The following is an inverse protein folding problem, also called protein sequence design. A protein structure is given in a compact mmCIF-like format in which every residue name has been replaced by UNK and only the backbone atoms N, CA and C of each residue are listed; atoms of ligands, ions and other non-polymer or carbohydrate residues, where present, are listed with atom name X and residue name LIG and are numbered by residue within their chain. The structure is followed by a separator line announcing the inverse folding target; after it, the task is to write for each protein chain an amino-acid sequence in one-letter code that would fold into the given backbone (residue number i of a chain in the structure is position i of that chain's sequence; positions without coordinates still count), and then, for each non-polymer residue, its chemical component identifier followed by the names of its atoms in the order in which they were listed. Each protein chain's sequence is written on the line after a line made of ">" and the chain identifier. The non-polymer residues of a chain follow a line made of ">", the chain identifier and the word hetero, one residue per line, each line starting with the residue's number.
data_IF_396656234019
#
_entry.id   IF_396656234019
#
_cell.length_a   1.000
_cell.length_b   1.000
_cell.length_c   1.000
_cell.angle_alpha   90.00
_cell.angle_beta   90.00
_cell.angle_gamma   90.00
#
_symmetry.space_group_name_H-M   'P 1'
#
loop_
_entity.id
_entity.type
_entity.pdbx_description
1 polymer ?
#
# COMPACT_ATOMS: atom_id res chain seq x y z
N UNK A 1 -27.01 -32.70 15.25
CA UNK A 1 -25.56 -32.11 15.66
C UNK A 1 -24.64 -31.13 14.19
N UNK A 2 -25.47 -32.41 13.24
CA UNK A 2 -24.93 -30.82 11.80
C UNK A 2 -25.53 -29.79 11.23
N UNK A 3 -26.37 -29.62 11.73
CA UNK A 3 -27.30 -28.25 11.53
C UNK A 3 -26.95 -26.96 12.44
N UNK A 4 -26.40 -27.92 13.86
CA UNK A 4 -25.93 -26.62 15.20
C UNK A 4 -24.27 -26.13 13.95
N UNK A 5 -23.54 -26.95 14.14
CA UNK A 5 -22.52 -26.43 13.28
C UNK A 5 -22.20 -25.77 12.03
N UNK A 6 -23.25 -26.20 11.08
CA UNK A 6 -23.36 -25.42 9.83
C UNK A 6 -23.75 -23.87 10.36
N UNK A 7 -24.95 -23.55 11.37
CA UNK A 7 -25.38 -22.25 12.02
C UNK A 7 -24.24 -21.51 12.63
N UNK A 8 -23.30 -22.25 13.19
CA UNK A 8 -21.57 -20.91 14.09
C UNK A 8 -20.95 -20.87 12.88
N UNK A 9 -20.69 -21.59 11.78
CA UNK A 9 -19.62 -21.25 10.78
C UNK A 9 -20.21 -20.10 9.68
N UNK A 10 -21.58 -19.73 9.41
CA UNK A 10 -22.73 -19.02 8.70
C UNK A 10 -22.12 -17.77 9.96
N UNK A 11 -22.33 -17.58 11.07
CA UNK A 11 -21.94 -16.81 11.93
C UNK A 11 -20.51 -15.97 12.46
N UNK A 12 -19.56 -16.37 12.08
CA UNK A 12 -18.54 -16.45 11.73
C UNK A 12 -18.58 -16.03 10.44
N UNK A 13 -18.87 -16.03 9.46
CA UNK A 13 -19.12 -15.42 7.79
C UNK A 13 -19.12 -14.18 7.64
N UNK A 14 -20.09 -14.23 8.56
CA UNK A 14 -21.52 -13.05 8.68
C UNK A 14 -20.71 -11.45 9.60
N UNK A 15 -19.90 -12.29 10.59
CA UNK A 15 -19.20 -11.30 11.52
C UNK A 15 -17.71 -10.82 10.91
N UNK A 16 -17.26 -11.96 10.23
CA UNK A 16 -16.41 -11.13 9.31
C UNK A 16 -16.66 -10.17 8.06
N UNK A 17 -17.85 -9.99 8.36
CA UNK A 17 -18.37 -9.07 7.12
C UNK A 17 -18.99 -8.12 8.27
N UNK A 18 -18.66 -6.77 7.80
CA UNK A 18 -19.32 -5.51 8.04
C UNK A 18 -19.21 -4.83 9.41
N UNK A 19 -17.87 -4.02 9.69
CA UNK A 19 -17.21 -2.80 9.97
C UNK A 19 -17.11 -2.02 8.77
N UNK A 20 -18.13 -1.74 7.77
CA UNK A 20 -17.82 -0.65 7.13
C UNK A 20 -17.85 0.19 7.36
N UNK A 21 -17.12 1.07 8.39
CA UNK A 21 -17.67 2.25 8.48
C UNK A 21 -17.71 2.57 7.27
N UNK A 22 -18.44 3.59 6.62
CA UNK A 22 -18.59 4.19 5.14
C UNK A 22 -17.78 5.41 5.79
N UNK A 23 -16.39 5.69 6.66
CA UNK A 23 -15.94 6.67 6.46
C UNK A 23 -16.25 7.98 5.53
N UNK A 24 -17.01 9.23 5.81
CA UNK A 24 -17.11 10.01 5.04
C UNK A 24 -15.55 10.46 4.42
N UNK A 25 -15.40 10.40 3.09
CA UNK A 25 -13.95 9.85 2.42
C UNK A 25 -13.65 12.10 1.97
N UNK A 26 -13.22 12.31 3.09
CA UNK A 26 -12.59 13.35 2.75
C UNK A 26 -11.93 13.27 1.29
N UNK A 27 -12.14 13.99 0.32
CA UNK A 27 -11.24 14.41 -0.96
C UNK A 27 -9.75 14.24 -0.46
N UNK A 28 -9.40 13.17 -0.90
CA UNK A 28 -7.94 12.71 -0.87
C UNK A 28 -6.82 13.40 -1.56
N UNK A 29 -7.50 14.48 -2.23
CA UNK A 29 -6.85 15.64 -3.02
C UNK A 29 -7.24 16.62 -3.05
N UNK A 30 -6.55 17.73 -3.47
CA UNK A 30 -7.43 18.95 -3.90
C UNK A 30 -7.83 18.87 -5.43
N UNK A 31 -8.97 18.96 -6.13
CA UNK A 31 -9.27 19.05 -7.29
C UNK A 31 -8.17 17.76 -8.19
N UNK A 32 -7.76 18.58 -8.81
CA UNK A 32 -6.99 17.84 -10.00
C UNK A 32 -5.45 17.48 -9.40
N UNK A 33 -5.13 17.76 -8.03
CA UNK A 33 -3.96 17.51 -7.74
C UNK A 33 -3.48 16.31 -7.05
N UNK A 34 -2.13 16.04 -6.48
CA UNK A 34 -1.78 14.84 -5.93
C UNK A 34 -2.52 14.42 -4.85
N UNK A 35 -2.44 13.28 -5.07
CA UNK A 35 -3.52 12.37 -3.76
C UNK A 35 -2.50 12.28 -2.78
N UNK A 36 -2.77 12.56 -1.54
CA UNK A 36 -2.62 13.25 -0.14
C UNK A 36 -2.93 11.88 0.79
N UNK A 37 -1.76 11.67 1.45
CA UNK A 37 -1.94 10.21 2.09
C UNK A 37 -0.69 10.89 3.12
N UNK A 38 -0.57 9.85 4.57
CA UNK A 38 0.38 9.72 5.49
C UNK A 38 2.12 9.68 4.82
N UNK A 39 2.58 10.76 5.16
CA UNK A 39 2.47 11.49 6.71
C UNK A 39 1.96 13.42 5.70
N UNK A 40 1.46 13.46 4.82
CA UNK A 40 0.79 14.87 4.37
C UNK A 40 -0.79 14.53 4.71
N UNK A 41 -1.64 15.53 5.21
CA UNK A 41 -2.78 15.85 5.24
C UNK A 41 -3.25 17.36 5.16
N UNK A 42 -4.60 16.97 4.83
CA UNK A 42 -5.71 18.51 4.16
C UNK A 42 -5.72 19.14 5.52
N UNK A 43 -5.07 20.44 5.73
CA UNK A 43 -5.96 21.23 6.95
C UNK A 43 -6.91 21.31 6.99
N UNK A 44 -8.23 20.75 8.29
CA UNK A 44 -9.16 21.49 7.90
C UNK A 44 -9.99 20.13 7.59
N UNK A 45 -9.32 19.33 7.02
CA UNK A 45 -10.07 17.98 6.59
C UNK A 45 -9.32 16.95 7.57
N UNK A 46 -10.15 15.77 7.50
CA UNK A 46 -10.16 15.02 8.27
C UNK A 46 -9.87 14.67 9.92
N UNK A 47 -10.63 13.89 10.18
CA UNK A 47 -10.35 13.64 11.94
C UNK A 47 -8.76 13.33 11.99
N UNK A 48 -7.88 14.15 13.15
CA UNK A 48 -6.70 13.85 13.37
C UNK A 48 -6.00 12.55 13.56
N UNK A 49 -5.66 12.00 11.87
CA UNK A 49 -4.95 11.04 12.21
C UNK A 49 -3.89 11.10 12.59
N UNK A 50 -3.37 10.40 13.95
CA UNK A 50 -2.06 10.72 14.93
C UNK A 50 -0.91 10.33 14.26
N UNK A 51 -1.10 9.78 12.97
CA UNK A 51 0.75 9.89 12.44
C UNK A 51 0.45 10.99 11.18
N UNK A 52 -0.27 11.66 11.18
CA UNK A 52 0.19 12.60 9.71
C UNK A 52 1.00 14.26 10.06
N UNK A 53 2.39 14.14 10.19
CA UNK A 53 3.10 15.00 10.04
C UNK A 53 3.00 16.67 9.31
N UNK A 54 2.60 16.82 8.41
CA UNK A 54 2.97 17.80 7.22
C UNK A 54 1.14 18.47 7.36
N UNK A 55 1.02 19.83 7.27
CA UNK A 55 -0.12 20.20 6.45
C UNK A 55 -0.30 20.71 5.34
N UNK A 56 -1.20 20.00 4.60
CA UNK A 56 -1.51 20.76 3.15
C UNK A 56 -2.84 21.64 3.47
N UNK A 57 -2.87 23.06 2.06
CA UNK A 57 -3.89 23.23 2.29
C UNK A 57 -4.28 23.43 0.59
N UNK A 58 -5.79 23.03 0.35
CA UNK A 58 -5.82 23.12 -0.76
C UNK A 58 -6.50 24.85 -0.64
N UNK A 59 -5.92 25.14 -2.18
CA UNK A 59 -6.70 26.85 -2.35
C UNK A 59 -6.32 26.86 -3.90
N UNK A 60 -7.67 27.49 -5.11
CA UNK A 60 -7.70 27.30 -5.84
C UNK A 60 -7.43 26.39 -6.73
N UNK A 61 -7.61 24.90 -6.40
CA UNK A 61 -7.69 24.41 -7.08
C UNK A 61 -5.77 23.46 -6.89
N UNK A 62 -5.49 24.16 -6.04
CA UNK A 62 -3.92 23.78 -6.24
C UNK A 62 -3.83 23.35 -4.30
N UNK A 63 -3.13 22.35 -4.24
CA UNK A 63 -2.51 21.50 -3.02
C UNK A 63 -1.06 22.63 -2.88
N UNK A 64 -0.99 23.21 -1.72
CA UNK A 64 -0.28 24.37 -0.94
C UNK A 64 0.54 23.83 -0.09
N UNK A 65 1.67 23.74 0.51
CA UNK A 65 2.47 23.74 1.71
C UNK A 65 2.60 24.58 2.46
N UNK A 66 2.97 24.99 2.86
CA UNK A 66 3.46 26.24 4.00
C UNK A 66 5.06 26.22 5.16
N UNK A 67 5.87 26.69 4.32
CA UNK A 67 7.21 26.80 5.36
C UNK A 67 7.53 28.20 6.28
N UNK A 68 7.47 28.14 7.68
CA UNK A 68 7.59 29.30 8.14
C UNK A 68 8.36 30.17 8.38
N UNK A 69 9.88 29.82 7.56
CA UNK A 69 11.17 30.53 6.74
C UNK A 69 10.34 31.78 5.60
N UNK A 70 10.08 31.10 4.70
CA UNK A 70 9.48 31.18 3.04
C UNK A 70 8.32 31.71 3.01
N UNK A 71 7.12 30.73 3.51
CA UNK A 71 5.81 30.70 2.69
C UNK A 71 4.85 29.82 2.28
N UNK A 72 3.86 29.99 1.29
CA UNK A 72 3.35 29.44 0.49
C UNK A 72 4.30 28.45 -0.73
N UNK A 73 3.99 27.24 -0.80
CA UNK A 73 4.87 26.94 -2.26
C UNK A 73 3.65 25.51 -2.60
N UNK A 74 3.27 25.62 -4.08
CA UNK A 74 2.56 24.21 -4.65
C UNK A 74 2.89 23.03 -4.43
N UNK A 75 2.79 22.32 -4.42
CA UNK A 75 2.99 21.16 -4.60
C UNK A 75 2.63 20.42 -5.57
N UNK A 76 3.59 20.13 -7.09
CA UNK A 76 3.22 19.18 -8.07
C UNK A 76 2.99 17.76 -7.97
N UNK A 77 3.81 17.40 -7.20
CA UNK A 77 3.88 15.69 -7.34
C UNK A 77 4.25 15.39 -5.59
N UNK A 78 3.74 14.43 -5.54
CA UNK A 78 4.53 13.79 -4.53
C UNK A 78 4.64 12.01 -4.95
N UNK A 79 5.92 11.58 -4.61
CA UNK A 79 5.93 10.28 -4.97
C UNK A 79 6.51 9.71 -3.24
N UNK A 80 5.41 8.99 -2.81
CA UNK A 80 5.58 8.19 -1.64
C UNK A 80 6.29 7.12 -1.09
N UNK A 81 6.79 6.31 -2.81
CA UNK A 81 7.60 5.11 -2.42
C UNK A 81 9.12 5.27 -2.35
N UNK A 82 9.58 7.14 -2.83
CA UNK A 82 10.90 7.57 -3.47
C UNK A 82 11.11 8.87 -1.77
N UNK A 83 9.93 8.87 -1.12
CA UNK A 83 9.64 9.96 -0.01
C UNK A 83 10.02 11.93 -0.86
N UNK A 84 9.45 11.59 -2.18
CA UNK A 84 10.04 12.67 -3.15
C UNK A 84 8.70 13.74 -3.30
N UNK A 85 9.02 15.31 -2.76
CA UNK A 85 8.22 16.13 -2.92
C UNK A 85 8.26 17.20 -3.41
N UNK A 86 7.80 17.19 -4.80
CA UNK A 86 8.29 18.34 -5.70
C UNK A 86 7.41 19.38 -5.87
N UNK A 87 8.20 20.54 -5.56
CA UNK A 87 7.23 21.94 -5.01
C UNK A 87 7.47 22.71 -6.98
N UNK A 88 6.46 23.90 -6.26
CA UNK A 88 6.24 25.45 -7.50
C UNK A 88 7.05 26.56 -6.68
N UNK A 89 7.43 27.47 -6.98
CA UNK A 89 7.03 29.06 -6.55
C UNK A 89 6.46 29.50 -7.07
N UNK A 90 5.32 29.78 -6.71
CA UNK A 90 3.96 30.39 -7.49
C UNK A 90 4.82 31.51 -7.94
N UNK A 91 5.54 32.73 -7.35
CA UNK A 91 6.53 33.40 -8.35
C UNK A 91 7.61 33.21 -9.29
N UNK A 92 7.40 31.88 -10.00
CA UNK A 92 8.43 31.20 -10.55
C UNK A 92 9.70 31.85 -10.65
N UNK A 93 10.43 31.75 -9.28
CA UNK A 93 11.75 31.99 -8.85
C UNK A 93 12.31 31.04 -7.78
N UNK A 94 12.80 29.82 -8.41
CA UNK A 94 13.07 28.82 -7.42
C UNK A 94 14.29 28.80 -6.92
N UNK A 95 15.62 29.91 -7.59
CA UNK A 95 16.66 30.48 -6.95
C UNK A 95 16.55 31.69 -5.42
N UNK A 96 14.89 32.49 -5.63
CA UNK A 96 14.43 33.12 -4.56
C UNK A 96 14.25 32.36 -3.41
N UNK A 97 13.46 31.00 -3.53
CA UNK A 97 12.90 30.08 -2.77
C UNK A 97 14.39 29.20 -2.22
N UNK A 98 15.24 28.92 -2.58
CA UNK A 98 16.82 28.54 -2.59
C UNK A 98 17.83 29.70 -1.16
N UNK A 99 17.32 31.12 -1.69
CA UNK A 99 18.07 31.93 -0.91
C UNK A 99 17.11 32.44 0.88
N UNK A 100 16.20 32.06 0.33
CA UNK A 100 14.80 32.42 1.68
C UNK A 100 14.85 31.50 2.64
N UNK A 101 14.80 30.13 2.20
CA UNK A 101 13.48 29.07 2.78
C UNK A 101 15.12 28.06 3.70
N UNK A 102 14.82 28.66 4.84
CA UNK A 102 15.65 27.71 6.11
C UNK A 102 14.35 26.22 6.33
N UNK A 103 15.29 25.54 6.08
CA UNK A 103 14.74 23.98 6.12
C UNK A 103 15.11 23.48 7.83
N UNK A 104 16.04 23.89 8.84
CA UNK A 104 17.16 23.38 9.71
C UNK A 104 16.21 23.46 10.33
N UNK A 105 14.86 23.82 10.73
CA UNK A 105 13.86 23.84 11.53
C UNK A 105 12.73 22.66 11.05
N UNK A 106 13.05 22.33 10.31
CA UNK A 106 12.00 21.39 9.70
C UNK A 106 12.49 19.79 9.75
N UNK A 107 11.83 19.11 9.26
CA UNK A 107 12.07 17.38 9.16
C UNK A 107 12.88 16.80 7.21
N UNK A 108 12.32 18.50 6.56
CA UNK A 108 12.51 18.37 5.20
C UNK A 108 14.12 18.49 4.60
N UNK A 109 14.83 18.42 3.90
CA UNK A 109 16.17 18.46 3.48
C UNK A 109 15.64 18.10 2.14
N UNK A 110 16.85 18.86 1.37
CA UNK A 110 16.85 18.88 -0.38
C UNK A 110 17.11 17.28 -1.15
N UNK A 111 16.00 17.28 -1.47
CA UNK A 111 15.92 15.49 -2.19
C UNK A 111 17.13 15.58 -3.13
N UNK A 112 17.81 16.11 -3.50
CA UNK A 112 19.11 16.11 -4.39
C UNK A 112 20.01 16.63 -3.09
N UNK A 113 21.70 16.08 -4.24
CA UNK A 113 23.10 16.76 -3.25
C UNK A 113 22.99 17.87 -3.54
N UNK A 114 23.29 18.75 -2.07
CA UNK A 114 23.88 19.85 -1.92
C UNK A 114 25.21 20.48 -2.51
N UNK A 115 25.91 21.44 -3.30
CA UNK A 115 26.84 22.67 -3.16
C UNK A 115 26.82 23.94 -2.91
N UNK A 116 27.81 24.14 -2.23
CA UNK A 116 27.99 25.50 -1.87
C UNK A 116 27.94 26.49 -3.02
N UNK A 117 27.11 27.09 -3.57
CA UNK A 117 27.00 28.24 -3.86
C UNK A 117 26.90 29.61 -3.67
N UNK A 118 27.31 30.72 -4.30
CA UNK A 118 27.56 32.00 -3.91
C UNK A 118 26.82 33.01 -5.14
N UNK A 119 25.82 33.51 -4.12
CA UNK A 119 24.94 35.03 -5.08
C UNK A 119 25.82 36.02 -5.19
N UNK A 120 25.91 36.64 -5.94
CA UNK A 120 26.38 37.65 -6.58
C UNK A 120 25.47 38.94 -7.36
N UNK A 121 25.35 40.01 -6.36
CA UNK A 121 24.53 41.23 -7.15
C UNK A 121 25.87 42.10 -8.00
N UNK A 122 25.68 42.18 -9.07
CA UNK A 122 26.70 43.02 -10.07
C UNK A 122 25.73 44.28 -10.19
N UNK A 123 26.35 45.80 -10.66
CA UNK A 123 25.85 46.73 -10.95
C UNK A 123 26.40 46.91 -12.74
N UNK A 124 26.80 45.30 -13.18
CA UNK A 124 26.89 45.58 -14.57
C UNK A 124 27.43 43.79 -14.55
N UNK A 125 26.96 43.43 -16.16
CA UNK A 125 26.89 42.14 -16.82
C UNK A 125 28.10 41.66 -16.13
N UNK A 126 28.11 40.19 -15.68
CA UNK A 126 29.72 39.47 -16.20
C UNK A 126 29.73 38.84 -17.45
N UNK A 127 31.12 38.99 -17.85
CA UNK A 127 31.55 39.12 -19.13
C UNK A 127 31.46 37.48 -19.13
N UNK A 128 31.42 36.63 -18.44
CA UNK A 128 32.07 34.85 -18.06
C UNK A 128 30.64 34.09 -18.28
N UNK A 129 31.20 32.91 -19.24
CA UNK A 129 30.43 32.45 -19.78
C UNK A 129 29.67 31.33 -18.82
N UNK A 130 30.46 31.13 -17.66
CA UNK A 130 30.09 30.37 -16.95
C UNK A 130 29.18 30.48 -15.98
N UNK A 131 28.62 32.18 -15.88
CA UNK A 131 27.71 32.63 -15.02
C UNK A 131 26.22 33.30 -15.99
N UNK A 132 25.48 32.44 -15.86
CA UNK A 132 24.10 33.00 -15.87
C UNK A 132 23.71 34.00 -14.92
N UNK A 133 23.12 35.27 -15.90
CA UNK A 133 21.74 35.94 -14.83
C UNK A 133 20.74 35.23 -14.26
N UNK A 134 20.37 35.05 -13.28
CA UNK A 134 18.84 35.05 -13.17
C UNK A 134 17.90 35.96 -13.30
N UNK A 135 16.99 35.79 -13.99
CA UNK A 135 16.11 36.80 -14.56
C UNK A 135 15.09 37.13 -13.12
N UNK A 136 14.88 36.58 -12.34
CA UNK A 136 13.75 36.67 -11.29
C UNK A 136 14.62 37.07 -10.14
N UNK A 137 15.55 37.50 -10.03
CA UNK A 137 16.19 38.32 -9.13
C UNK A 137 16.96 39.48 -9.44
N UNK A 138 17.15 38.95 -10.92
CA UNK A 138 17.97 40.43 -11.67
C UNK A 138 16.83 41.55 -12.08
N UNK A 139 17.00 42.96 -12.52
CA UNK A 139 16.39 44.03 -12.87
C UNK A 139 17.26 45.28 -12.51
N UNK A 140 16.61 46.35 -13.41
CA UNK A 140 17.61 47.48 -13.98
C UNK A 140 18.88 48.08 -13.39
N UNK A 141 19.96 47.73 -13.76
CA UNK A 141 21.53 48.24 -12.91
C UNK A 141 21.48 46.87 -11.75
N UNK A 142 21.00 45.86 -12.06
CA UNK A 142 21.19 44.45 -10.83
C UNK A 142 21.16 43.16 -11.87
N UNK A 143 22.44 42.52 -11.63
CA UNK A 143 22.44 41.62 -11.86
C UNK A 143 23.02 40.29 -11.25
N UNK A 144 22.26 39.25 -10.82
CA UNK A 144 22.17 38.44 -9.81
C UNK A 144 22.78 37.39 -10.54
N UNK A 145 23.50 36.54 -10.11
CA UNK A 145 24.62 35.18 -10.60
C UNK A 145 24.33 34.15 -9.00
N UNK A 146 24.26 33.14 -9.89
CA UNK A 146 24.85 31.70 -9.07
C UNK A 146 26.43 31.18 -9.29
N UNK A 147 27.54 31.46 -8.57
CA UNK A 147 29.07 30.88 -9.14
C UNK A 147 29.32 30.27 -7.80
N UNK A 148 31.04 29.95 -8.12
CA UNK A 148 31.08 28.44 -7.11
C UNK A 148 31.94 29.76 -6.28
N UNK A 149 31.93 29.36 -5.04
CA UNK A 149 32.38 30.26 -3.77
C UNK A 149 34.18 30.65 -4.01
N UNK A 150 34.67 29.94 -5.14
CA UNK A 150 36.19 29.89 -5.08
C UNK A 150 36.06 31.76 -6.46
N UNK A 151 35.44 31.82 -7.04
CA UNK A 151 35.16 33.08 -8.07
C UNK A 151 35.49 33.82 -7.51
N UNK A 152 36.53 34.51 -8.04
CA UNK A 152 37.02 35.99 -7.73
C UNK A 152 35.87 37.09 -8.17
N UNK A 153 35.54 37.69 -6.75
CA UNK A 153 34.42 38.81 -7.45
C UNK A 153 35.07 40.26 -7.52
N UNK A 154 34.62 40.17 -8.65
CA UNK A 154 34.55 41.51 -9.48
C UNK A 154 34.27 43.03 -8.44
N UNK A 155 34.85 43.91 -8.50
CA UNK A 155 34.87 45.35 -7.38
C UNK A 155 32.83 45.91 -7.79
N UNK A 156 32.47 45.58 -9.33
CA UNK A 156 31.09 46.07 -9.35
C UNK A 156 30.43 44.95 -9.22
N UNK A 157 30.39 43.57 -8.68
CA UNK A 157 29.59 43.09 -7.72
C UNK A 157 30.09 42.49 -5.80
N UNK A 158 28.78 42.59 -5.49
CA UNK A 158 29.02 42.17 -4.51
C UNK A 158 28.48 40.66 -4.02
N UNK A 159 29.02 40.53 -3.16
CA UNK A 159 28.28 39.06 -2.62
C UNK A 159 27.15 39.19 -1.49
N UNK A 160 25.85 38.19 -2.00
CA UNK A 160 25.00 38.40 -1.25
C UNK A 160 24.64 37.70 -0.20
N UNK A 161 24.65 36.35 -0.29
CA UNK A 161 24.80 34.77 0.44
C UNK A 161 25.53 33.86 0.14
N UNK A 162 26.43 32.69 0.85
CA UNK A 162 26.83 31.75 0.29
C UNK A 162 25.75 30.56 0.91
N UNK A 163 25.30 29.74 0.09
CA UNK A 163 24.46 28.27 0.77
C UNK A 163 24.42 27.33 -0.02
N UNK A 164 24.28 26.06 0.52
CA UNK A 164 24.01 24.69 -0.02
C UNK A 164 22.85 24.47 -0.64
N UNK A 165 22.91 24.67 -1.90
CA UNK A 165 21.52 24.07 -2.89
C UNK A 165 22.06 22.94 -3.91
N UNK A 166 21.13 22.31 -4.19
CA UNK A 166 21.24 21.32 -5.77
C UNK A 166 21.87 21.39 -7.07
N UNK A 167 21.97 22.56 -7.07
CA UNK A 167 22.39 23.15 -8.31
C UNK A 167 22.28 24.48 -8.21
N UNK A 168 23.39 25.75 -9.72
CA UNK A 168 23.20 26.82 -9.85
C UNK A 168 22.21 27.18 -11.05
N UNK A 169 21.88 28.41 -11.38
CA UNK A 169 21.04 28.63 -12.17
C UNK A 169 21.11 28.36 -13.70
N UNK A 170 20.16 27.74 -14.09
CA UNK A 170 20.63 27.09 -15.45
C UNK A 170 19.05 27.69 -15.90
N UNK A 171 18.92 27.92 -17.40
CA UNK A 171 17.97 28.91 -18.07
C UNK A 171 17.46 27.53 -18.66
N UNK A 172 17.80 26.19 -18.96
CA UNK A 172 17.05 25.27 -18.96
C UNK A 172 16.24 24.36 -17.99
N UNK A 173 16.51 24.69 -16.41
CA UNK A 173 16.06 24.26 -15.27
C UNK A 173 15.38 25.33 -14.76
N UNK A 174 14.85 25.99 -15.42
CA UNK A 174 14.17 27.73 -14.92
C UNK A 174 12.39 27.56 -15.39
N UNK A 175 12.10 26.72 -15.43
CA UNK A 175 10.62 26.41 -16.13
C UNK A 175 10.12 26.24 -14.77
N UNK A 176 10.55 26.12 -13.74
CA UNK A 176 9.84 25.18 -12.37
C UNK A 176 9.50 23.58 -12.78
N UNK A 177 9.82 22.92 -13.90
CA UNK A 177 10.24 22.03 -14.59
C UNK A 177 10.67 20.97 -13.17
N UNK A 178 11.66 21.10 -12.65
CA UNK A 178 12.78 20.65 -12.25
C UNK A 178 13.49 21.64 -11.39
N UNK A 179 13.38 21.12 -9.98
CA UNK A 179 14.29 21.82 -9.19
C UNK A 179 14.45 22.06 -7.72
N UNK A 180 13.60 21.88 -7.56
CA UNK A 180 12.62 22.59 -5.73
C UNK A 180 12.10 21.08 -5.28
N UNK A 181 13.03 20.07 -5.50
CA UNK A 181 12.54 18.74 -4.79
C UNK A 181 13.16 18.67 -3.52
N UNK A 182 11.97 18.26 -2.62
CA UNK A 182 12.36 18.33 -0.92
C UNK A 182 12.01 16.65 -0.96
N UNK A 183 12.74 16.27 0.30
CA UNK A 183 12.42 14.96 0.65
C UNK A 183 12.13 15.07 2.47
N UNK A 184 11.46 14.29 2.96
CA UNK A 184 11.38 14.01 4.56
C UNK A 184 11.53 12.76 5.50
N UNK A 185 12.17 13.20 6.44
CA UNK A 185 11.95 11.65 6.97
C UNK A 185 11.52 12.25 8.25
N UNK A 186 11.11 10.56 8.59
CA UNK A 186 10.42 10.45 10.22
C UNK A 186 11.03 11.08 11.28
N UNK A 187 11.32 12.11 11.87
CA UNK A 187 11.92 12.45 13.41
C UNK A 187 11.49 11.42 14.42
N UNK A 188 12.19 10.49 14.54
CA UNK A 188 11.66 9.56 15.04
C UNK A 188 13.25 8.19 15.03
N UNK A 189 14.15 8.54 15.50
CA UNK A 189 15.37 6.95 15.13
C UNK A 189 14.44 5.61 15.13
N UNK A 190 14.37 5.31 13.79
CA UNK A 190 14.97 3.77 13.41
C UNK A 190 15.39 3.75 12.17
N UNK A 191 16.72 3.83 11.96
CA UNK A 191 16.65 3.23 10.53
C UNK A 191 16.13 1.54 10.22
N UNK A 192 14.83 1.67 9.39
CA UNK A 192 14.10 1.23 9.01
C UNK A 192 15.10 -0.10 8.02
N UNK A 193 15.50 -1.01 8.86
CA UNK A 193 16.19 -1.87 7.23
C UNK A 193 14.84 -2.30 6.74
N UNK A 194 15.31 -2.48 5.40
CA UNK A 194 14.07 -2.63 4.35
C UNK A 194 13.83 -3.80 4.08
N UNK A 195 12.99 -4.45 5.31
CA UNK A 195 11.93 -5.35 5.19
C UNK A 195 10.76 -5.12 5.80
N UNK A 196 10.02 -4.44 5.65
CA UNK A 196 8.27 -4.12 6.12
C UNK A 196 7.72 -3.86 5.23
N UNK A 197 8.02 -4.08 3.83
CA UNK A 197 6.82 -4.17 2.65
C UNK A 197 6.57 -5.23 2.22
N UNK A 198 6.43 -6.45 3.18
CA UNK A 198 6.47 -8.03 3.30
C UNK A 198 5.51 -8.54 4.00
N UNK A 199 4.85 -7.55 4.80
CA UNK A 199 3.52 -8.40 5.40
C UNK A 199 2.18 -8.07 5.17
N UNK A 200 1.90 -7.19 4.13
CA UNK A 200 0.41 -7.04 3.72
C UNK A 200 0.40 -8.32 2.23
N UNK A 201 1.03 -8.86 1.27
CA UNK A 201 1.25 -9.59 0.82
C UNK A 201 1.48 -11.25 1.18
N UNK A 202 1.98 -11.21 2.61
CA UNK A 202 1.87 -12.46 2.90
C UNK A 202 0.46 -13.20 3.83
N UNK A 203 -0.22 -12.17 4.42
CA UNK A 203 -1.60 -12.34 5.00
C UNK A 203 -2.53 -12.46 3.71
N UNK A 204 -2.61 -12.24 2.75
CA UNK A 204 -3.58 -12.21 1.87
C UNK A 204 -3.31 -13.80 1.57
N UNK A 205 -2.38 -14.02 0.83
CA UNK A 205 -1.76 -15.29 0.44
C UNK A 205 -1.74 -16.69 1.36
N UNK A 206 -1.93 -16.26 2.72
CA UNK A 206 -1.90 -17.36 3.92
C UNK A 206 -3.62 -16.85 4.08
N UNK A 207 -4.21 -16.58 3.91
CA UNK A 207 -5.88 -16.65 4.02
C UNK A 207 -5.88 -17.81 2.78
N UNK A 208 -6.08 -16.91 1.32
CA UNK A 208 -6.45 -17.77 -0.01
C UNK A 208 -6.07 -19.15 0.38
N UNK A 209 -4.23 -19.60 0.91
CA UNK A 209 -4.10 -21.11 0.86
C UNK A 209 -5.08 -21.88 2.10
N UNK A 210 -5.36 -21.36 3.19
CA UNK A 210 -6.19 -21.76 4.22
C UNK A 210 -7.89 -22.13 3.63
N UNK A 211 -8.07 -21.33 3.03
CA UNK A 211 -9.73 -21.45 2.48
C UNK A 211 -9.65 -22.63 1.46
N UNK A 212 -8.39 -22.28 0.50
CA UNK A 212 -8.56 -23.44 -0.23
C UNK A 212 -8.28 -25.08 0.26
N UNK A 213 -7.34 -25.37 1.20
CA UNK A 213 -7.05 -26.05 1.90
C UNK A 213 -8.02 -26.91 2.59
N UNK A 214 -8.93 -25.83 3.42
CA UNK A 214 -9.73 -26.25 4.06
C UNK A 214 -11.29 -27.00 3.31
N UNK A 215 -11.24 -26.27 1.82
CA UNK A 215 -12.27 -26.47 0.93
C UNK A 215 -11.83 -28.55 0.08
N UNK A 216 -10.34 -28.59 -0.32
CA UNK A 216 -9.87 -29.65 -0.51
C UNK A 216 -10.16 -30.61 0.81
N UNK A 217 -10.21 -30.22 1.69
CA UNK A 217 -10.69 -31.42 3.21
C UNK A 217 -12.10 -31.67 3.45
N UNK A 218 -12.71 -30.62 3.06
CA UNK A 218 -14.04 -31.09 2.77
C UNK A 218 -14.83 -31.85 2.02
N UNK A 219 -13.54 -31.52 0.82
CA UNK A 219 -13.91 -32.32 -0.53
C UNK A 219 -14.08 -34.17 -0.55
N UNK A 220 -12.90 -34.03 0.21
CA UNK A 220 -11.85 -35.42 0.64
C UNK A 220 -12.74 -36.39 2.00
N UNK A 221 -13.31 -35.51 2.65
CA UNK A 221 -13.98 -36.17 3.72
C UNK A 221 -15.69 -36.51 3.26
N UNK A 222 -16.26 -35.64 2.32
CA UNK A 222 -17.70 -35.60 1.83
C UNK A 222 -17.48 -37.14 0.77
N UNK A 223 -16.52 -37.22 -0.20
CA UNK A 223 -15.71 -38.48 -0.73
C UNK A 223 -15.73 -39.76 0.40
N UNK A 224 -14.98 -39.70 0.87
CA UNK A 224 -14.78 -40.48 1.94
C UNK A 224 -15.70 -41.62 2.60
N UNK A 225 -16.63 -39.84 3.27
CA UNK A 225 -18.16 -40.27 3.81
C UNK A 225 -19.13 -41.57 2.46
N UNK A 226 -19.08 -40.90 1.54
CA UNK A 226 -19.78 -41.65 0.58
C UNK A 226 -19.45 -42.88 0.44
N UNK A 227 -17.99 -42.66 -0.07
CA UNK A 227 -17.30 -43.85 -0.03
C UNK A 227 -17.75 -45.13 0.46
N UNK A 228 -17.42 -44.63 1.72
CA UNK A 228 -17.62 -45.38 2.93
C UNK A 228 -19.24 -45.96 3.09
N UNK A 229 -20.11 -45.09 3.11
CA UNK A 229 -21.38 -45.08 2.51
C UNK A 229 -21.67 -46.21 1.58
N UNK A 230 -21.57 -46.16 0.42
CA UNK A 230 -21.61 -46.94 -0.58
C UNK A 230 -20.95 -48.58 -0.56
N UNK A 231 -19.47 -48.34 0.61
CA UNK A 231 -19.04 -49.71 0.81
C UNK A 231 -19.69 -50.30 1.73
N UNK A 232 -21.12 -49.87 2.93
CA UNK A 232 -21.21 -50.40 4.10
C UNK A 232 -23.16 -51.26 3.35
N UNK A 233 -23.41 -50.75 2.40
CA UNK A 233 -24.46 -50.87 1.92
C UNK A 233 -24.38 -52.47 1.23
N UNK A 234 -23.79 -52.81 -0.08
CA UNK A 234 -23.24 -54.10 -0.24
C UNK A 234 -22.69 -54.98 0.65
N UNK A 235 -22.27 -54.72 1.94
CA UNK A 235 -21.79 -55.85 2.74
C UNK A 235 -22.87 -56.19 3.63
N UNK A 236 -24.04 -55.26 3.71
CA UNK A 236 -25.20 -55.44 4.78
C UNK A 236 -26.27 -56.09 3.52
N UNK A 237 -26.08 -55.83 2.59
CA UNK A 237 -26.98 -56.68 1.38
C UNK A 237 -26.35 -58.46 1.29
N UNK A 238 -25.02 -58.56 1.18
CA UNK A 238 -25.04 -59.76 0.72
C UNK A 238 -25.02 -60.70 2.19
N UNK A 239 -24.65 -59.77 3.51
CA UNK A 239 -25.38 -60.64 5.07
C UNK A 239 -26.73 -60.97 4.98
N UNK A 240 -27.52 -60.38 4.62
CA UNK A 240 -28.69 -60.39 4.83
C UNK A 240 -29.15 -61.77 4.05
N UNK A 241 -28.83 -61.69 2.63
CA UNK A 241 -28.66 -62.43 1.66
C UNK A 241 -28.75 -63.97 2.45
N UNK A 242 -27.80 -63.95 2.74
CA UNK A 242 -27.07 -65.38 2.81
C UNK A 242 -27.99 -65.87 4.39
N UNK A 243 -28.01 -64.76 5.58
CA UNK A 243 -29.26 -65.51 6.28
C UNK A 243 -30.43 -65.41 5.78
N UNK A 244 -30.97 -65.37 4.62
CA UNK A 244 -32.13 -65.58 4.34
C UNK A 244 -31.93 -66.86 3.60
N UNK A 245 -30.97 -67.36 2.76
CA UNK A 245 -30.69 -68.71 2.54
C UNK A 245 -30.39 -69.60 3.56
N UNK A 246 -30.05 -69.11 4.55
CA UNK A 246 -29.72 -70.42 5.55
C UNK A 246 -30.93 -70.65 6.03
N UNK A 247 -31.90 -69.85 6.17
CA UNK A 247 -33.06 -69.91 6.93
C UNK A 247 -33.85 -71.22 5.91
N UNK A 248 -34.04 -70.60 4.43
CA UNK A 248 -34.98 -71.56 3.56
C UNK A 248 -33.93 -73.01 3.49
N UNK A 249 -32.45 -73.20 3.85
CA UNK A 249 -31.82 -74.71 3.89
C UNK A 249 -32.27 -74.96 5.09
N UNK A 250 -32.70 -74.30 6.32
CA UNK A 250 -33.54 -74.59 8.10
C UNK A 250 -34.65 -75.51 7.26
N UNK A 251 -35.79 -74.78 7.03
CA UNK A 251 -37.12 -74.99 6.52
C UNK A 251 -37.07 -76.16 5.33
N UNK A 252 -36.37 -76.33 4.73
CA UNK A 252 -36.29 -77.31 3.57
C UNK A 252 -35.89 -78.55 4.15
N UNK A 253 -34.87 -78.28 5.55
CA UNK A 253 -34.34 -80.04 6.16
C UNK A 253 -35.64 -79.92 7.18
N UNK A 254 -36.29 -79.27 7.15
CA UNK A 254 -37.36 -79.51 8.53
C UNK A 254 -38.46 -80.50 7.46
N UNK A 255 -38.39 -79.81 6.25
CA UNK A 255 -39.80 -80.76 5.15
C UNK A 255 -39.13 -82.08 5.17
N UNK A 256 -37.97 -82.16 4.23
CA UNK A 256 -37.18 -83.81 3.72
C UNK A 256 -37.19 -84.48 5.08
N UNK A 257 -37.19 -84.42 6.88
CA UNK A 257 -37.15 -84.95 7.60
C UNK A 257 -38.77 -85.62 8.33
N UNK A 258 -39.84 -84.80 7.45
CA UNK A 258 -41.16 -84.80 7.50
C UNK A 258 -41.68 -86.02 6.57
N UNK A 259 -41.35 -86.02 5.32
CA UNK A 259 -41.83 -86.57 3.89
C UNK A 259 -40.49 -88.18 4.74
N UNK A 260 -39.28 -88.34 4.92
CA UNK A 260 -38.97 -89.33 5.61
C UNK A 260 -39.77 -90.45 6.53
N UNK A 261 -41.06 -89.98 6.89
CA UNK A 261 -41.42 -90.58 7.76
C UNK A 261 -43.11 -91.00 7.27
N UNK A 262 -43.37 -90.65 5.76
CA UNK A 262 -44.00 -91.29 5.18
C UNK A 262 -44.32 -92.58 4.79
N UNK A 263 -43.36 -92.64 4.32
CA UNK A 263 -42.79 -93.97 3.32
C UNK A 263 -42.43 -95.20 3.96
N UNK A 264 -42.94 -95.36 5.05
CA UNK A 264 -42.68 -96.63 5.92
C UNK A 264 -43.85 -97.20 6.49
N UNK A 265 -44.76 -97.24 5.87
CA UNK A 265 -46.29 -97.43 5.79
C UNK A 265 -46.90 -98.11 5.02
N UNK A 266 -46.33 -99.17 3.92
CA UNK A 266 -46.85 -100.23 3.20
C UNK A 266 -46.53 -101.28 2.89
N UNK A 267 -46.12 -102.36 3.35
CA UNK A 267 -46.05 -103.32 2.17
C UNK A 267 -45.64 -104.70 3.22
N UNK A 268 -46.45 -105.06 3.88
CA UNK A 268 -47.00 -106.50 4.80
C UNK A 268 -48.21 -107.80 3.66
N UNK A 269 -47.59 -108.28 2.95
CA UNK A 269 -48.37 -109.61 2.61
C UNK A 269 -46.88 -110.28 1.84
#
# INVERSE_FOLDING_TARGET
>A
MAAFTFSIIIFFFFSSCSIFIEAYNPSNHCSNGPHIQSPFRIKGGQTPQNDSLFDVVCRDNSTIIHFPSYGDLVIKSISYDTQRLDLLDPKSCVHRVFLDLDLSQTTFSYYYLVKNYTYLNCTDRLSSVLAEVIPCLSGSGHYVYTVEPSMAVPKFCTKVKTIAIPFGYSPYLADNSFGLSLTWSFLGGQEFDGKEGFIVGHVQVLSIGVFVFAIVAALVFMTRKIYYSKKLVPQEEKANHQIEVEKFLGDYKAFSTGEAYIDKVSNQC
#
